data_IF_961276054570
#
_entry.id   IF_961276054570
#
_cell.length_a   1.000
_cell.length_b   1.000
_cell.length_c   1.000
_cell.angle_alpha   90.00
_cell.angle_beta   90.00
_cell.angle_gamma   90.00
#
_symmetry.space_group_name_H-M   'P 1'
#
loop_
_entity.id
_entity.type
_entity.pdbx_description
1 polymer ?
#
# COMPACT_ATOMS: atom_id res chain seq x y z
N UNK A 1 -9.13 2.94 14.66
CA UNK A 1 -9.59 1.89 13.69
C UNK A 1 -8.74 1.11 12.82
N UNK A 2 -9.23 -0.24 13.15
CA UNK A 2 -7.89 -0.92 12.19
C UNK A 2 -7.78 -1.11 10.57
N UNK A 3 -7.23 -0.61 9.67
CA UNK A 3 -7.73 -0.70 8.00
C UNK A 3 -7.10 -1.83 7.84
N UNK A 4 -7.82 -2.49 7.23
CA UNK A 4 -7.67 -3.86 6.75
C UNK A 4 -7.04 -3.52 4.56
N UNK A 5 -5.77 -4.05 4.71
CA UNK A 5 -5.13 -3.99 3.44
C UNK A 5 -5.35 -5.50 2.64
N UNK A 6 -5.74 -5.40 1.60
CA UNK A 6 -5.38 -6.95 0.41
C UNK A 6 -5.47 -6.76 -0.44
N UNK A 7 -4.35 -7.53 -1.22
CA UNK A 7 -3.93 -7.85 -1.97
C UNK A 7 -4.79 -7.91 -3.60
N UNK A 8 -4.83 -7.06 -4.59
CA UNK A 8 -5.84 -6.92 -5.36
C UNK A 8 -6.72 -5.57 -5.50
N UNK A 9 -6.59 -5.36 -4.04
CA UNK A 9 -7.50 -3.81 -3.57
C UNK A 9 -6.83 -2.47 -3.78
N UNK A 10 -7.65 -1.83 -4.54
CA UNK A 10 -7.22 -0.04 -4.98
C UNK A 10 -6.79 0.61 -3.20
N UNK A 11 -5.27 1.14 -3.91
CA UNK A 11 -5.24 2.08 -2.66
C UNK A 11 -4.38 3.61 -2.88
N UNK A 12 -5.19 4.49 -2.19
CA UNK A 12 -4.48 5.94 -2.39
C UNK A 12 -3.87 6.09 -1.37
N UNK A 13 -2.48 6.84 -1.61
CA UNK A 13 -1.87 7.16 -0.73
C UNK A 13 -2.37 8.24 -0.73
N UNK A 14 -2.56 9.12 0.87
CA UNK A 14 -3.18 10.21 1.58
C UNK A 14 -1.53 10.98 1.56
N UNK A 15 -0.63 10.91 1.21
CA UNK A 15 0.64 12.04 1.32
C UNK A 15 0.82 12.14 -0.02
N UNK A 16 0.52 11.56 -1.40
CA UNK A 16 0.72 11.92 -2.27
C UNK A 16 -0.30 12.11 -3.47
N UNK A 17 -1.40 11.61 -2.87
CA UNK A 17 -2.56 11.49 -3.88
C UNK A 17 -2.51 10.47 -5.15
N UNK A 18 -1.47 9.36 -4.45
CA UNK A 18 -1.18 8.08 -5.75
C UNK A 18 -2.06 7.04 -5.85
N UNK A 19 -2.85 6.78 -6.48
CA UNK A 19 -3.94 5.34 -6.24
C UNK A 19 -3.04 4.32 -7.10
N UNK A 20 -3.10 2.92 -6.62
CA UNK A 20 -2.61 2.22 -7.07
C UNK A 20 -3.13 0.86 -6.88
N UNK A 21 -2.66 -0.06 -7.25
CA UNK A 21 -3.82 -1.62 -7.37
C UNK A 21 -2.10 -2.20 -5.86
N UNK A 22 -2.61 -3.03 -5.11
CA UNK A 22 -1.71 -3.57 -3.78
C UNK A 22 -1.57 -4.91 -4.81
N UNK A 23 -0.06 -5.15 -4.87
CA UNK A 23 0.72 -6.42 -5.46
C UNK A 23 1.22 -6.95 -4.21
N UNK A 24 1.58 -6.46 -2.92
CA UNK A 24 2.04 -7.06 -2.23
C UNK A 24 2.21 -6.29 -0.66
N UNK A 25 1.86 -7.00 0.33
CA UNK A 25 1.81 -6.56 1.76
C UNK A 25 2.98 -6.90 2.49
N UNK A 26 3.73 -6.36 3.18
CA UNK A 26 5.04 -7.01 4.00
C UNK A 26 4.95 -5.74 5.43
N UNK A 27 4.39 -6.75 6.12
CA UNK A 27 4.04 -6.38 7.49
C UNK A 27 5.41 -6.24 8.99
N UNK A 28 5.49 -5.04 8.71
CA UNK A 28 6.52 -5.01 10.34
C UNK A 28 6.23 -5.01 11.69
N UNK A 29 6.83 -5.46 12.24
CA UNK A 29 7.30 -5.72 13.87
C UNK A 29 6.81 -4.28 14.39
N UNK A 30 7.48 -3.42 14.15
CA UNK A 30 7.13 -1.94 14.62
C UNK A 30 5.73 -1.37 14.06
N UNK A 31 4.94 -2.39 13.70
CA UNK A 31 3.41 -1.23 13.39
C UNK A 31 3.06 -0.76 11.89
N UNK A 32 4.27 -0.66 11.34
CA UNK A 32 4.54 -0.17 10.02
C UNK A 32 4.37 -1.12 8.98
N UNK A 33 3.27 -0.90 7.86
CA UNK A 33 3.03 -2.09 6.98
C UNK A 33 3.87 -1.31 5.70
N UNK A 34 4.29 -2.27 5.06
CA UNK A 34 4.95 -1.99 3.53
C UNK A 34 4.15 -2.42 2.01
N UNK A 35 3.51 -1.10 1.98
CA UNK A 35 2.76 -2.10 0.54
C UNK A 35 3.41 -1.62 -0.77
N UNK A 36 3.36 -2.90 -1.94
CA UNK A 36 3.94 -2.57 -2.78
C UNK A 36 2.48 -2.17 -4.07
N UNK A 37 2.28 -1.11 -4.36
CA UNK A 37 1.31 -0.66 -5.42
C UNK A 37 1.57 -0.73 -7.20
N UNK A 38 0.94 -1.53 -7.85
CA UNK A 38 0.91 -1.31 -9.03
C UNK A 38 0.39 0.25 -9.92
N UNK A 39 1.21 1.35 -10.31
CA UNK A 39 0.65 2.67 -10.73
C UNK A 39 0.96 2.36 -11.97
N UNK A 40 0.04 2.63 -13.17
CA UNK A 40 0.34 2.83 -14.53
C UNK A 40 1.58 1.74 -14.85
N UNK A 41 1.35 0.64 -14.27
CA UNK A 41 2.63 -0.28 -14.50
C UNK A 41 3.87 0.04 -14.30
N UNK A 42 3.81 0.44 -12.85
CA UNK A 42 5.05 0.82 -12.50
C UNK A 42 4.69 0.29 -10.64
N UNK A 43 5.78 -0.47 -10.44
CA UNK A 43 6.08 -0.53 -8.92
C UNK A 43 6.49 0.24 -7.86
N UNK A 44 4.96 0.65 -6.68
CA UNK A 44 5.64 1.57 -5.83
C UNK A 44 5.93 0.91 -4.75
N UNK A 45 6.87 1.29 -3.44
CA UNK A 45 6.36 1.22 -2.42
C UNK A 45 6.11 2.12 -1.29
N UNK A 46 5.23 2.08 -0.56
CA UNK A 46 4.51 2.70 0.47
C UNK A 46 4.08 2.41 1.72
N UNK A 47 4.09 3.23 2.31
CA UNK A 47 4.34 2.74 3.70
C UNK A 47 3.20 3.25 4.65
N UNK A 48 2.56 2.20 5.23
CA UNK A 48 1.21 2.43 6.24
C UNK A 48 1.27 2.00 7.41
N UNK A 49 0.95 3.08 8.56
CA UNK A 49 0.78 2.92 9.59
C UNK A 49 -0.96 2.68 10.09
#
# INVERSE_FOLDING_TARGET
MATTLTVGQTYTTTQSGITGIIKKIDKHPSGVSRVLLDVAGKDRWTSVK
#
